data_IF_017104293694
#
_entry.id   IF_017104293694
#
_cell.length_a   1.000
_cell.length_b   1.000
_cell.length_c   1.000
_cell.angle_alpha   90.00
_cell.angle_beta   90.00
_cell.angle_gamma   90.00
#
_symmetry.space_group_name_H-M   'P 1'
#
loop_
_entity.id
_entity.type
_entity.pdbx_description
1 polymer ?
#
# COMPACT_ATOMS: atom_id res chain seq x y z
N UNK A 1 61.38 -58.81 2.97
CA UNK A 1 61.95 -57.90 1.53
C UNK A 1 60.46 -56.92 1.00
N UNK A 2 60.68 -55.72 0.77
CA UNK A 2 60.63 -54.66 -0.23
C UNK A 2 59.12 -54.34 -0.28
N UNK A 3 58.63 -53.57 0.34
CA UNK A 3 58.47 -51.83 -0.56
C UNK A 3 57.48 -51.64 -1.43
N UNK A 4 56.79 -50.47 -1.67
CA UNK A 4 56.09 -49.20 -1.88
C UNK A 4 54.96 -49.78 -2.84
N UNK A 5 54.04 -48.29 -2.71
CA UNK A 5 53.76 -47.01 -3.59
C UNK A 5 52.54 -47.87 -4.77
N UNK A 6 51.20 -46.74 -4.06
CA UNK A 6 50.96 -45.43 -4.97
C UNK A 6 49.80 -44.60 -4.51
N UNK A 7 49.79 -43.75 -4.18
CA UNK A 7 48.35 -43.11 -4.24
C UNK A 7 47.46 -42.90 -5.36
N UNK A 8 46.16 -42.49 -5.38
CA UNK A 8 45.37 -41.65 -6.33
C UNK A 8 44.38 -40.92 -5.72
N UNK A 9 44.84 -39.00 -5.54
CA UNK A 9 43.52 -38.55 -5.32
C UNK A 9 42.84 -38.13 -5.85
N UNK A 10 41.69 -38.08 -5.48
CA UNK A 10 40.42 -37.38 -6.50
C UNK A 10 40.36 -36.15 -5.57
N UNK A 11 40.48 -34.75 -6.40
CA UNK A 11 40.06 -34.17 -6.06
C UNK A 11 39.10 -33.28 -7.17
N UNK A 12 38.60 -32.25 -6.67
CA UNK A 12 37.26 -31.41 -7.33
C UNK A 12 35.68 -31.37 -6.87
N UNK A 13 34.80 -30.70 -6.74
CA UNK A 13 34.90 -29.58 -7.18
C UNK A 13 34.48 -28.39 -5.55
N UNK A 14 35.01 -27.55 -5.32
CA UNK A 14 34.72 -25.93 -4.58
C UNK A 14 33.30 -25.34 -5.46
N UNK A 15 32.56 -25.14 -4.96
CA UNK A 15 31.82 -24.01 -5.56
C UNK A 15 32.39 -22.93 -5.00
N UNK A 16 32.89 -22.27 -6.35
CA UNK A 16 33.49 -20.97 -5.86
C UNK A 16 32.48 -20.22 -6.09
N UNK A 17 32.14 -19.25 -4.85
CA UNK A 17 31.07 -18.12 -4.95
C UNK A 17 31.97 -17.19 -5.26
N UNK A 18 32.33 -16.67 -6.89
CA UNK A 18 32.82 -15.75 -7.19
C UNK A 18 32.14 -14.29 -6.23
N UNK A 19 32.91 -13.83 -5.47
CA UNK A 19 32.44 -12.24 -4.94
C UNK A 19 32.13 -11.36 -6.10
N UNK A 20 30.47 -11.06 -6.46
CA UNK A 20 30.30 -9.59 -7.12
C UNK A 20 31.10 -8.53 -6.86
N UNK A 21 32.45 -8.26 -7.43
CA UNK A 21 33.20 -7.32 -7.71
C UNK A 21 32.10 -5.73 -7.63
N UNK A 22 31.77 -4.88 -7.03
CA UNK A 22 30.66 -3.93 -7.18
C UNK A 22 31.93 -2.96 -7.35
N UNK A 23 31.74 -1.99 -8.45
CA UNK A 23 32.53 -0.52 -8.76
C UNK A 23 32.81 0.06 -7.17
N UNK A 24 33.79 0.41 -7.23
CA UNK A 24 34.53 1.54 -5.91
C UNK A 24 33.64 2.46 -6.25
N UNK A 25 32.97 2.43 -4.94
CA UNK A 25 32.19 4.14 -4.80
C UNK A 25 33.18 5.27 -5.47
N UNK A 26 32.74 5.65 -6.67
CA UNK A 26 33.27 7.00 -6.87
C UNK A 26 32.17 7.82 -6.89
N UNK A 27 33.25 9.04 -6.01
CA UNK A 27 32.72 10.55 -5.74
C UNK A 27 31.45 11.14 -6.87
N UNK A 28 29.99 10.94 -6.40
CA UNK A 28 28.57 11.34 -7.01
C UNK A 28 28.43 9.60 -7.92
N UNK A 29 28.27 8.87 -7.35
CA UNK A 29 27.87 7.94 -8.41
C UNK A 29 27.36 6.97 -6.43
N UNK A 30 25.86 6.56 -6.87
CA UNK A 30 25.31 5.54 -5.95
C UNK A 30 24.48 4.44 -6.69
N UNK A 31 24.15 3.15 -5.61
CA UNK A 31 23.89 2.33 -5.35
C UNK A 31 22.37 1.85 -5.01
N UNK A 32 21.00 1.67 -5.82
CA UNK A 32 20.49 1.00 -5.58
C UNK A 32 19.76 -0.64 -5.64
N UNK A 33 19.96 -0.93 -4.57
CA UNK A 33 19.26 -2.34 -4.61
C UNK A 33 18.48 -2.96 -4.66
N UNK A 34 17.28 -3.52 -5.12
CA UNK A 34 15.65 -3.49 -4.80
C UNK A 34 16.03 -5.21 -4.72
N UNK A 35 15.44 -5.30 -3.41
CA UNK A 35 15.27 -6.80 -2.97
C UNK A 35 13.97 -6.85 -2.75
N UNK A 36 13.14 -8.23 -2.97
CA UNK A 36 11.69 -8.33 -3.22
C UNK A 36 11.78 -9.71 -2.64
N UNK A 37 10.45 -10.40 -2.35
CA UNK A 37 10.37 -11.37 -1.96
C UNK A 37 8.46 -11.70 -3.08
N UNK A 38 8.65 -13.30 -3.40
CA UNK A 38 6.56 -13.56 -4.11
C UNK A 38 6.34 -14.63 -3.23
N UNK A 39 5.36 -14.56 -2.73
CA UNK A 39 4.64 -15.61 -2.19
C UNK A 39 3.40 -16.09 -3.25
N UNK A 40 3.51 -17.49 -3.16
CA UNK A 40 2.34 -17.51 -3.90
C UNK A 40 0.72 -18.16 -3.36
N UNK A 41 0.76 -18.25 -1.80
CA UNK A 41 -0.50 -18.07 -1.00
C UNK A 41 -0.93 -16.42 -0.52
N UNK A 42 -2.17 -16.32 -0.81
CA UNK A 42 -2.90 -14.89 -0.19
C UNK A 42 -3.98 -14.91 0.57
N UNK A 43 -4.34 -14.00 1.22
CA UNK A 43 -5.84 -14.50 2.01
C UNK A 43 -6.70 -13.82 0.71
N UNK A 44 -7.92 -14.19 0.81
CA UNK A 44 -9.08 -13.78 -0.26
C UNK A 44 -10.03 -12.73 0.35
N UNK A 45 -9.80 -11.83 -0.49
CA UNK A 45 -11.26 -10.69 -0.13
C UNK A 45 -12.39 -10.90 -0.13
N UNK A 46 -13.07 -11.00 1.13
CA UNK A 46 -14.56 -11.10 0.78
C UNK A 46 -15.30 -10.54 0.04
N UNK A 47 -16.48 -11.68 -0.27
CA UNK A 47 -17.46 -11.14 -1.14
C UNK A 47 -18.07 -10.01 -0.71
N UNK A 48 -17.68 -8.47 -1.61
CA UNK A 48 -18.54 -7.60 -1.50
C UNK A 48 -17.28 -6.24 -1.13
N UNK A 49 -15.93 -6.67 -0.49
CA UNK A 49 -15.09 -5.96 -0.41
C UNK A 49 -14.14 -5.49 -1.96
N UNK A 50 -14.01 -6.68 -2.38
CA UNK A 50 -13.19 -5.99 -3.90
C UNK A 50 -13.40 -5.10 -4.89
N UNK A 51 -14.88 -4.76 -4.57
CA UNK A 51 -15.37 -3.39 -5.37
C UNK A 51 -16.29 -2.85 -4.50
N UNK A 52 -15.73 -1.97 -3.90
CA UNK A 52 -16.60 -1.02 -3.11
C UNK A 52 -17.11 0.89 -3.34
N UNK A 53 -18.29 0.75 -3.43
CA UNK A 53 -18.50 2.17 -3.56
C UNK A 53 -18.78 2.87 -2.28
N UNK A 54 -17.83 3.62 -1.78
CA UNK A 54 -18.01 5.01 -0.42
C UNK A 54 -18.57 6.10 -1.25
N UNK A 55 -19.49 6.37 -0.60
CA UNK A 55 -20.59 7.32 -0.73
C UNK A 55 -20.44 8.55 0.05
N UNK A 56 -19.21 9.27 -0.31
CA UNK A 56 -19.09 10.88 0.65
C UNK A 56 -20.24 11.25 1.01
N UNK A 57 -20.81 12.23 2.49
CA UNK A 57 -21.92 12.69 2.56
C UNK A 57 -21.58 13.82 1.74
N UNK A 58 -23.30 14.74 1.48
CA UNK A 58 -23.18 16.31 1.27
C UNK A 58 -22.21 16.93 2.03
N UNK A 59 -21.72 17.64 1.23
CA UNK A 59 -21.00 19.31 2.32
C UNK A 59 -20.91 20.27 2.02
N UNK A 60 -21.47 21.48 2.79
CA UNK A 60 -21.23 22.77 2.27
C UNK A 60 -19.49 22.85 1.64
N UNK A 61 -19.65 23.66 0.57
CA UNK A 61 -17.99 24.23 -0.14
C UNK A 61 -17.51 25.24 1.07
N UNK A 62 -18.50 25.53 1.39
CA UNK A 62 -18.13 26.74 2.44
C UNK A 62 -17.44 26.36 3.88
N UNK A 63 -17.57 24.95 4.20
CA UNK A 63 -16.92 24.06 5.02
C UNK A 63 -15.18 23.64 4.38
N UNK A 64 -14.90 24.19 3.33
CA UNK A 64 -13.92 23.86 2.33
C UNK A 64 -13.55 25.25 2.02
N UNK A 65 -13.10 26.31 2.62
CA UNK A 65 -12.57 27.77 2.47
C UNK A 65 -11.41 27.88 2.01
N UNK A 66 -10.35 26.54 2.09
CA UNK A 66 -9.00 27.13 1.65
C UNK A 66 -8.18 25.91 1.84
N UNK A 67 -6.94 25.70 0.94
CA UNK A 67 -5.93 24.62 0.97
C UNK A 67 -5.89 23.79 2.36
N UNK A 68 -6.19 22.25 2.67
CA UNK A 68 -5.96 21.80 4.07
C UNK A 68 -7.44 21.40 4.37
N UNK A 69 -8.35 22.48 4.33
CA UNK A 69 -9.49 22.08 5.02
C UNK A 69 -10.28 20.86 4.66
N UNK A 70 -11.09 19.63 5.10
CA UNK A 70 -11.35 18.36 5.14
C UNK A 70 -12.52 18.37 5.56
N UNK A 71 -13.49 17.18 5.16
CA UNK A 71 -14.88 17.06 5.58
C UNK A 71 -15.60 15.89 5.01
N UNK A 72 -16.31 15.26 5.59
CA UNK A 72 -17.34 14.65 5.17
C UNK A 72 -16.38 13.03 5.41
N UNK A 73 -15.77 13.10 6.46
CA UNK A 73 -15.27 11.41 6.60
C UNK A 73 -16.01 10.63 6.59
N UNK A 74 -16.03 9.47 5.94
CA UNK A 74 -16.28 8.49 5.48
C UNK A 74 -16.00 6.95 5.85
N UNK A 75 -16.08 6.21 6.35
CA UNK A 75 -15.66 4.61 6.99
C UNK A 75 -15.67 3.68 5.96
N UNK A 76 -14.81 2.87 5.50
CA UNK A 76 -15.07 1.86 4.79
C UNK A 76 -14.03 0.60 5.45
N UNK A 77 -14.35 -0.64 5.24
CA UNK A 77 -13.16 -1.67 5.56
C UNK A 77 -13.43 -2.73 4.73
N UNK A 78 -12.08 -3.83 4.51
CA UNK A 78 -11.53 -4.44 3.84
C UNK A 78 -11.42 -5.81 4.58
N UNK A 79 -12.36 -6.64 4.53
CA UNK A 79 -12.22 -8.10 4.92
C UNK A 79 -11.87 -9.08 4.36
N UNK A 80 -10.79 -9.97 4.98
CA UNK A 80 -10.27 -11.40 4.27
C UNK A 80 -10.21 -12.47 5.06
N UNK A 81 -10.63 -13.32 4.40
CA UNK A 81 -10.83 -14.79 4.94
C UNK A 81 -9.57 -15.81 4.09
N UNK A 82 -9.27 -16.67 4.67
CA UNK A 82 -8.87 -17.65 4.41
C UNK A 82 -7.08 -17.45 3.93
N UNK A 83 -6.53 -16.62 5.07
CA UNK A 83 -4.84 -16.53 5.17
C UNK A 83 -4.38 -17.58 5.68
N UNK A 84 -3.62 -17.78 4.67
CA UNK A 84 -2.41 -18.81 5.18
C UNK A 84 -1.86 -18.99 6.36
N UNK A 85 -1.39 -19.40 6.86
CA UNK A 85 -0.80 -19.70 8.76
C UNK A 85 0.35 -18.71 8.50
N UNK A 86 1.15 -18.81 7.39
CA UNK A 86 2.22 -18.25 7.31
C UNK A 86 2.77 -16.81 7.53
N UNK A 87 0.76 -16.06 7.00
CA UNK A 87 0.90 -14.64 6.90
C UNK A 87 0.08 -14.45 8.30
N UNK A 88 1.10 -13.56 8.69
CA UNK A 88 0.58 -13.47 10.31
C UNK A 88 -0.14 -11.92 10.13
N UNK A 89 0.56 -11.14 9.26
CA UNK A 89 -0.53 -9.66 9.30
C UNK A 89 -0.60 -9.30 7.97
N UNK A 90 -1.84 -8.40 7.32
CA UNK A 90 -1.91 -8.02 6.56
C UNK A 90 -2.37 -6.57 6.55
N UNK A 91 -2.17 -5.67 4.82
CA UNK A 91 -2.52 -4.29 5.48
C UNK A 91 -3.75 -4.17 3.94
N UNK A 92 -3.68 -2.92 3.42
CA UNK A 92 -3.96 -2.66 2.38
C UNK A 92 -3.47 -1.81 1.35
N UNK A 93 -2.27 -1.67 0.44
CA UNK A 93 -1.54 -1.05 -0.20
C UNK A 93 -2.26 -0.11 -1.47
N UNK A 94 -2.49 1.18 -1.33
CA UNK A 94 -3.24 2.04 -2.12
C UNK A 94 -2.71 2.66 -3.39
N UNK A 95 -3.07 2.55 -4.58
CA UNK A 95 -2.36 3.61 -5.53
C UNK A 95 -3.58 3.91 -6.46
N UNK A 96 -3.59 4.86 -6.99
CA UNK A 96 -4.55 5.69 -8.56
C UNK A 96 -3.68 6.03 -9.71
N UNK A 97 -4.15 6.21 -10.33
CA UNK A 97 -3.72 6.52 -11.76
C UNK A 97 -3.84 8.46 -11.69
N UNK A 98 -4.25 8.69 -10.99
CA UNK A 98 -4.58 9.99 -11.21
C UNK A 98 -4.59 10.80 -9.66
N UNK A 99 -3.36 10.35 -8.79
CA UNK A 99 -2.95 11.26 -8.18
C UNK A 99 -2.42 12.38 -8.10
N UNK A 100 -2.46 13.47 -7.47
CA UNK A 100 -1.98 14.72 -6.73
C UNK A 100 -0.49 14.73 -6.29
N UNK A 101 0.61 14.78 -7.18
CA UNK A 101 2.19 14.17 -6.74
C UNK A 101 2.32 15.01 -5.56
N UNK A 102 1.76 16.27 -5.30
CA UNK A 102 2.02 17.27 -4.12
C UNK A 102 1.33 16.98 -2.96
N UNK A 103 0.06 16.80 -2.96
CA UNK A 103 -0.64 15.94 -1.60
C UNK A 103 -1.06 14.36 -1.22
N UNK A 104 -0.28 13.87 -2.66
CA UNK A 104 -0.95 11.92 -2.65
C UNK A 104 -2.44 11.88 -2.60
N UNK A 105 -3.27 12.98 -2.98
CA UNK A 105 -4.69 12.24 -2.45
C UNK A 105 -5.06 12.13 -3.90
N UNK A 106 -6.48 11.27 -4.25
CA UNK A 106 -7.11 11.23 -5.83
C UNK A 106 -7.74 12.30 -5.92
N UNK A 107 -7.17 12.59 -7.03
CA UNK A 107 -7.97 13.68 -7.64
C UNK A 107 -9.68 13.34 -8.32
N UNK A 108 -10.31 14.38 -8.14
CA UNK A 108 -11.95 14.71 -8.49
C UNK A 108 -11.44 14.29 -10.10
N UNK A 109 -12.36 13.28 -10.92
CA UNK A 109 -12.25 13.00 -11.88
C UNK A 109 -14.16 13.05 -12.56
N UNK A 110 -14.84 13.53 -11.69
CA UNK A 110 -16.15 14.15 -12.15
C UNK A 110 -16.30 14.51 -13.42
N UNK A 111 -16.91 13.81 -14.49
CA UNK A 111 -17.38 14.37 -15.69
C UNK A 111 -18.76 15.00 -15.37
N UNK A 112 -19.65 15.13 -14.72
CA UNK A 112 -21.12 16.19 -14.88
C UNK A 112 -20.84 16.85 -14.00
N UNK A 113 -20.61 18.29 -13.84
CA UNK A 113 -20.43 19.12 -12.98
C UNK A 113 -19.89 19.15 -12.27
N UNK A 114 -18.32 19.04 -12.06
CA UNK A 114 -17.39 18.77 -11.03
C UNK A 114 -17.39 19.86 -10.09
N UNK A 115 -16.97 19.21 -8.75
CA UNK A 115 -16.66 20.35 -7.99
C UNK A 115 -15.31 20.69 -8.21
N UNK A 116 -14.62 21.96 -7.85
CA UNK A 116 -13.36 22.20 -7.87
C UNK A 116 -12.69 22.87 -7.14
N UNK A 117 -11.38 22.38 -6.88
CA UNK A 117 -10.45 22.70 -5.90
C UNK A 117 -10.63 21.43 -4.73
N UNK A 118 -10.71 20.19 -5.43
CA UNK A 118 -11.36 19.17 -4.09
C UNK A 118 -10.60 18.06 -4.44
N UNK A 119 -9.90 17.00 -3.66
CA UNK A 119 -9.74 16.08 -3.39
C UNK A 119 -10.72 15.08 -2.99
N UNK A 120 -10.23 13.91 -2.48
CA UNK A 120 -10.28 12.40 -1.49
C UNK A 120 -9.49 11.82 -1.49
N UNK A 121 -9.21 12.39 0.19
CA UNK A 121 -7.96 11.92 0.66
C UNK A 121 -8.43 10.64 1.50
N UNK A 122 -7.30 9.83 0.94
CA UNK A 122 -7.49 8.78 1.88
C UNK A 122 -6.89 8.93 3.66
N UNK A 123 -7.65 7.88 4.29
CA UNK A 123 -7.34 8.07 5.85
C UNK A 123 -6.95 6.43 6.24
N UNK A 124 -6.09 6.24 7.28
CA UNK A 124 -5.95 4.84 8.04
C UNK A 124 -6.97 4.89 9.49
N UNK A 125 -7.71 4.11 9.46
CA UNK A 125 -8.85 4.05 10.58
C UNK A 125 -8.27 2.94 11.32
N UNK A 126 -7.11 2.91 12.42
CA UNK A 126 -6.93 2.16 13.36
C UNK A 126 -8.14 2.25 14.50
N UNK A 127 -8.77 1.71 14.22
CA UNK A 127 -9.74 0.97 15.84
C UNK A 127 -9.85 1.42 17.13
N UNK A 128 -8.76 0.63 16.85
CA UNK A 128 -7.86 0.63 18.24
C UNK A 128 -7.51 2.19 19.25
N UNK A 129 -7.07 2.57 18.67
CA UNK A 129 -6.50 3.78 18.80
C UNK A 129 -8.00 4.89 18.57
N UNK A 130 -8.82 4.64 17.73
CA UNK A 130 -9.75 5.68 17.35
C UNK A 130 -9.20 6.93 16.62
N UNK A 131 -8.31 6.89 15.68
CA UNK A 131 -7.76 7.88 15.62
C UNK A 131 -7.69 7.91 14.03
N UNK A 132 -7.83 8.48 13.30
CA UNK A 132 -7.76 8.82 11.55
C UNK A 132 -6.23 9.09 11.53
N UNK A 133 -5.31 8.73 10.67
CA UNK A 133 -3.84 9.35 10.39
C UNK A 133 -4.35 9.33 8.28
N UNK A 134 -3.51 10.15 7.68
CA UNK A 134 -3.86 10.51 6.59
C UNK A 134 -2.87 9.30 5.77
N UNK A 135 -3.20 8.32 5.31
CA UNK A 135 -2.69 7.52 4.26
C UNK A 135 -2.67 7.79 3.00
N UNK A 136 -1.29 8.69 2.68
CA UNK A 136 -1.07 9.22 1.75
C UNK A 136 -0.58 7.90 0.23
N UNK A 137 -1.62 7.99 -0.72
CA UNK A 137 -1.47 7.40 -1.76
C UNK A 137 -0.46 6.67 -2.45
N UNK A 138 0.02 5.26 -3.00
CA UNK A 138 1.62 5.13 -2.83
C UNK A 138 1.97 4.07 -1.77
N UNK A 139 0.92 4.08 -0.85
CA UNK A 139 1.52 3.98 0.56
C UNK A 139 0.98 2.28 1.13
N UNK A 140 1.14 1.43 1.73
CA UNK A 140 0.33 0.78 2.91
C UNK A 140 -0.32 1.17 4.06
N UNK A 141 -1.12 1.03 4.33
CA UNK A 141 -1.93 0.92 5.60
C UNK A 141 -1.47 0.45 6.69
N UNK A 142 -1.86 0.29 8.22
CA UNK A 142 -0.91 -0.26 8.95
C UNK A 142 -1.81 -1.61 9.33
N UNK A 143 -0.83 -2.62 8.94
CA UNK A 143 -0.66 -3.62 9.23
C UNK A 143 -1.65 -4.28 10.63
N UNK A 144 -3.30 -4.98 9.99
CA UNK A 144 -3.60 -6.22 10.99
C UNK A 144 -3.40 -7.80 11.66
N UNK A 145 -2.94 -7.92 12.52
CA UNK A 145 -2.58 -9.54 12.48
C UNK A 145 -4.13 -10.25 11.94
N UNK A 146 -3.57 -11.10 11.27
CA UNK A 146 -4.93 -12.25 10.88
C UNK A 146 -4.71 -13.03 12.14
N UNK A 147 -5.97 -13.71 12.24
CA UNK A 147 -6.76 -13.83 13.45
C UNK A 147 -6.11 -15.51 13.32
N UNK A 148 -6.24 -16.45 14.55
CA UNK A 148 -6.11 -17.72 14.51
C UNK A 148 -7.27 -18.61 13.48
N UNK A 149 -8.13 -17.57 12.96
CA UNK A 149 -9.17 -18.35 12.09
C UNK A 149 -9.38 -17.92 10.80
N UNK A 150 -7.90 -17.87 10.75
CA UNK A 150 -7.69 -16.99 9.12
C UNK A 150 -8.25 -15.80 8.66
N UNK A 151 -8.31 -14.95 9.33
CA UNK A 151 -9.72 -13.93 9.07
C UNK A 151 -8.57 -12.29 9.44
N UNK A 152 -8.83 -11.75 8.71
CA UNK A 152 -8.62 -10.25 9.42
C UNK A 152 -9.73 -8.65 8.75
N UNK A 153 -9.31 -7.69 9.66
CA UNK A 153 -10.63 -6.67 8.98
C UNK A 153 -9.45 -5.59 8.91
N UNK A 154 -9.64 -4.56 7.71
CA UNK A 154 -8.24 -3.94 7.68
C UNK A 154 -9.57 -2.56 7.68
N UNK A 155 -9.44 -1.10 8.33
CA UNK A 155 -10.48 0.06 8.67
C UNK A 155 -9.84 1.14 7.99
N UNK A 156 -10.64 1.92 7.03
CA UNK A 156 -9.93 2.94 6.29
C UNK A 156 -11.31 3.73 6.31
N UNK A 157 -10.72 5.18 5.81
CA UNK A 157 -12.01 6.36 5.37
C UNK A 157 -11.33 6.67 4.42
N UNK A 158 -12.48 7.59 3.64
CA UNK A 158 -11.79 8.15 2.24
C UNK A 158 -13.24 9.63 2.81
N UNK A 159 -12.35 10.73 2.44
CA UNK A 159 -12.67 12.53 3.41
C UNK A 159 -12.30 13.26 1.55
N UNK A 160 -13.54 14.75 1.80
CA UNK A 160 -13.27 15.29 1.29
C UNK A 160 -12.08 16.18 1.70
N UNK A 161 -11.47 16.67 0.43
CA UNK A 161 -9.98 17.92 0.82
C UNK A 161 -10.04 19.13 0.03
N UNK A 162 -9.62 20.03 0.46
CA UNK A 162 -9.91 21.17 -0.38
C UNK A 162 -8.85 21.71 -0.99
N UNK A 163 -7.71 21.82 -2.13
CA UNK A 163 -6.69 22.28 -2.72
C UNK A 163 -6.38 23.65 -3.09
N UNK A 164 -7.99 24.41 -2.24
CA UNK A 164 -8.29 25.97 -2.58
C UNK A 164 -9.17 26.27 -1.95
N UNK A 165 -9.78 27.20 -1.75
CA UNK A 165 -11.08 27.25 -1.81
C UNK A 165 -11.92 26.33 -2.40
N UNK A 166 -13.10 25.32 -2.40
CA UNK A 166 -13.51 24.87 -3.05
C UNK A 166 -15.06 25.07 -3.85
N UNK A 167 -15.31 24.76 -4.70
CA UNK A 167 -16.33 25.20 -5.37
C UNK A 167 -17.56 23.96 -5.12
N UNK A 168 -18.80 24.25 -5.24
CA UNK A 168 -20.11 23.06 -5.76
C UNK A 168 -19.78 22.43 -7.05
N UNK A 169 -20.00 21.14 -6.61
CA UNK A 169 -20.38 19.70 -8.01
C UNK A 169 -20.10 18.37 -7.48
N UNK A 170 -20.02 17.71 -8.22
CA UNK A 170 -20.06 16.14 -7.80
C UNK A 170 -18.36 16.18 -7.92
N UNK A 171 -18.29 14.59 -7.05
CA UNK A 171 -16.61 14.46 -6.77
C UNK A 171 -16.47 12.73 -7.14
N UNK A 172 -15.66 12.35 -8.07
CA UNK A 172 -15.38 10.85 -8.02
C UNK A 172 -14.05 10.83 -8.23
N UNK A 173 -13.95 9.93 -7.48
CA UNK A 173 -11.71 9.26 -7.51
C UNK A 173 -12.53 7.86 -7.10
N UNK A 174 -11.25 7.26 -7.91
CA UNK A 174 -11.17 6.18 -7.88
C UNK A 174 -9.79 6.06 -7.35
N UNK A 175 -9.63 4.77 -6.17
CA UNK A 175 -8.48 4.05 -5.56
C UNK A 175 -8.54 2.68 -5.79
N UNK A 176 -7.10 2.07 -6.27
CA UNK A 176 -7.19 0.86 -6.13
C UNK A 176 -6.42 0.50 -5.18
N UNK A 177 -6.75 -1.55 -4.66
CA UNK A 177 -6.05 -1.68 -3.20
C UNK A 177 -5.38 -2.66 -3.67
N UNK A 178 -4.27 -3.10 -3.19
CA UNK A 178 -3.37 -4.78 -2.94
C UNK A 178 -3.09 -4.79 -1.93
N UNK A 179 -3.17 -6.60 -1.11
CA UNK A 179 -3.08 -6.91 -0.21
C UNK A 179 -1.41 -6.95 0.42
N UNK A 180 -0.86 -6.33 1.04
CA UNK A 180 0.52 -6.51 1.12
C UNK A 180 0.54 -7.33 2.99
N UNK A 181 1.28 -8.12 3.10
CA UNK A 181 1.81 -9.30 4.13
C UNK A 181 2.93 -9.27 4.94
N UNK A 182 2.97 -9.44 5.92
CA UNK A 182 4.31 -9.01 6.53
C UNK A 182 4.02 -10.55 7.47
#
# INVERSE_FOLDING_TARGET
MKKQVTQLMIALAGLSVTPMVFAQAVPGAGQVTFNGELYDDTCVINSGDEDQTVTLPRVSSQTLPAAGSVGGSTPFNISVSNCPATLTQVAAHFETTNMNPVTRNAVNQATTSPAGNVEVQLLDHNLASGKASVLPLGSTGEFVNVGTDGTATMYYAGQYYATNKATAGYVTAVVRYTLAYQ
#
